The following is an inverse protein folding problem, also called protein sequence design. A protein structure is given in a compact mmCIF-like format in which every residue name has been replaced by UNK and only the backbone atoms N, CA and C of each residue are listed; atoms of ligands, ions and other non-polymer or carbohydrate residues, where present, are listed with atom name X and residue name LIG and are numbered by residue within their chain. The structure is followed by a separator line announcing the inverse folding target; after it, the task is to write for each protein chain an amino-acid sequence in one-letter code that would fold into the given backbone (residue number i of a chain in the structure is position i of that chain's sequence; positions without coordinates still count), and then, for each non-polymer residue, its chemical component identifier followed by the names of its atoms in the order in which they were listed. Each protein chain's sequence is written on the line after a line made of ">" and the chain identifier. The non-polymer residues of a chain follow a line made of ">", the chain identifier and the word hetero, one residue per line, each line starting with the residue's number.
data_IF_084016904702
#
_entry.id   IF_084016904702
#
_cell.length_a   1.000
_cell.length_b   1.000
_cell.length_c   1.000
_cell.angle_alpha   90.00
_cell.angle_beta   90.00
_cell.angle_gamma   90.00
#
_symmetry.space_group_name_H-M   'P 1'
#
loop_
_entity.id
_entity.type
_entity.pdbx_description
1 polymer ?
#
# COMPACT_ATOMS: atom_id res chain seq x y z
N UNK A 1 -8.06 3.01 -10.51
CA UNK A 1 -8.46 2.09 -9.16
C UNK A 1 -7.57 0.49 -9.42
N UNK A 2 -7.24 -0.46 -8.67
CA UNK A 2 -7.04 -1.50 -8.60
C UNK A 2 -7.41 -2.78 -8.14
N UNK A 3 -7.59 -3.71 -8.89
CA UNK A 3 -8.02 -4.75 -7.94
C UNK A 3 -6.84 -5.43 -7.40
N UNK A 4 -6.82 -6.05 -6.01
CA UNK A 4 -5.49 -6.94 -5.46
C UNK A 4 -6.24 -8.38 -5.32
N UNK A 5 -5.90 -9.49 -6.08
CA UNK A 5 -6.19 -10.89 -5.52
C UNK A 5 -4.75 -12.09 -4.54
N UNK A 6 -5.63 -12.13 -3.95
CA UNK A 6 -4.15 -12.60 -2.63
C UNK A 6 -4.62 -14.26 -2.46
N UNK A 7 -3.80 -14.93 -2.42
CA UNK A 7 -3.81 -16.09 -1.92
C UNK A 7 -2.22 -16.45 -1.43
N UNK A 8 -2.69 -17.63 -0.36
CA UNK A 8 -1.42 -17.92 0.42
C UNK A 8 0.16 -17.26 0.15
N UNK A 9 0.33 -15.89 0.92
CA UNK A 9 1.20 -15.09 0.81
C UNK A 9 1.19 -14.16 -0.53
N UNK A 10 0.82 -14.36 -1.68
CA UNK A 10 1.23 -13.63 -2.99
C UNK A 10 0.12 -12.93 -3.06
N UNK A 11 0.07 -11.65 -3.33
CA UNK A 11 -0.91 -10.81 -3.86
C UNK A 11 -0.36 -10.19 -4.92
N UNK A 12 -1.00 -10.02 -5.93
CA UNK A 12 -1.25 -9.25 -7.61
C UNK A 12 -2.14 -8.38 -7.22
N UNK A 13 -1.60 -6.97 -7.76
CA UNK A 13 -2.58 -5.75 -8.25
C UNK A 13 -2.46 -6.10 -9.91
N UNK A 14 -3.82 -5.19 -10.21
CA UNK A 14 -4.59 -5.22 -11.53
C UNK A 14 -4.81 -4.01 -11.53
N UNK A 15 -4.79 -3.15 -12.43
CA UNK A 15 -4.85 -1.77 -12.83
C UNK A 15 -6.05 -2.18 -13.51
N UNK A 16 -7.69 -2.01 -13.28
CA UNK A 16 -8.89 -1.82 -14.17
C UNK A 16 -9.93 -1.17 -12.57
N UNK A 17 -10.76 -0.80 -13.82
CA UNK A 17 -11.90 -0.20 -12.75
C UNK A 17 -13.25 -1.07 -13.33
N UNK A 18 -13.25 -2.54 -13.94
CA UNK A 18 -14.84 -3.16 -13.99
C UNK A 18 -13.91 -4.69 -14.56
N UNK A 19 -14.49 -5.78 -14.28
CA UNK A 19 -14.23 -6.82 -14.95
C UNK A 19 -15.10 -7.76 -14.49
N UNK A 20 -15.34 -9.03 -15.45
CA UNK A 20 -16.04 -10.14 -15.38
C UNK A 20 -15.55 -10.88 -14.60
N UNK A 21 -16.39 -11.84 -13.58
CA UNK A 21 -15.55 -13.08 -13.39
C UNK A 21 -16.83 -13.95 -13.73
N UNK A 22 -15.89 -15.22 -14.48
CA UNK A 22 -16.72 -16.31 -14.80
C UNK A 22 -16.19 -17.56 -14.20
N UNK A 23 -17.25 -18.50 -14.03
CA UNK A 23 -17.09 -19.79 -13.01
C UNK A 23 -18.34 -20.52 -13.63
N UNK A 24 -17.83 -22.00 -13.26
CA UNK A 24 -18.65 -23.31 -13.76
C UNK A 24 -19.45 -23.82 -12.17
N UNK A 25 -20.54 -23.60 -11.71
CA UNK A 25 -21.18 -24.72 -10.51
C UNK A 25 -20.39 -26.10 -10.92
N UNK A 26 -20.29 -26.92 -10.15
CA UNK A 26 -19.14 -28.31 -10.33
C UNK A 26 -20.07 -29.17 -10.20
N UNK A 27 -21.54 -29.17 -9.81
CA UNK A 27 -22.29 -30.48 -10.19
C UNK A 27 -23.43 -30.16 -11.49
N UNK A 28 -23.82 -29.43 -11.42
CA UNK A 28 -25.11 -29.07 -12.39
C UNK A 28 -24.35 -28.22 -14.07
N UNK A 29 -22.96 -27.92 -13.71
CA UNK A 29 -21.94 -27.65 -14.90
C UNK A 29 -22.66 -26.35 -15.71
N UNK A 30 -23.56 -25.46 -15.04
CA UNK A 30 -24.36 -24.29 -15.49
C UNK A 30 -22.76 -23.28 -15.34
N UNK A 31 -22.39 -22.10 -16.18
CA UNK A 31 -21.90 -21.67 -16.23
C UNK A 31 -22.49 -19.97 -15.46
N UNK A 32 -21.67 -19.63 -14.78
CA UNK A 32 -21.99 -17.97 -13.87
C UNK A 32 -21.08 -17.03 -14.98
N UNK A 33 -21.72 -15.43 -14.91
CA UNK A 33 -20.89 -14.36 -15.30
C UNK A 33 -21.26 -13.35 -14.00
N UNK A 34 -20.56 -12.69 -13.72
CA UNK A 34 -20.63 -11.49 -12.77
C UNK A 34 -20.12 -10.10 -13.24
N UNK A 35 -20.62 -9.50 -13.47
CA UNK A 35 -19.92 -7.80 -14.03
C UNK A 35 -19.53 -7.45 -12.65
N UNK A 36 -18.30 -7.24 -12.09
CA UNK A 36 -17.78 -6.24 -11.14
C UNK A 36 -17.04 -5.08 -11.31
N UNK A 37 -17.84 -4.08 -10.62
CA UNK A 37 -17.34 -2.90 -10.46
C UNK A 37 -15.68 -2.05 -9.19
N UNK A 38 -14.97 -1.73 -9.26
CA UNK A 38 -14.06 -1.64 -8.34
C UNK A 38 -14.13 -0.02 -7.82
N UNK A 39 -14.54 0.11 -6.71
CA UNK A 39 -14.73 1.47 -6.19
C UNK A 39 -13.47 1.91 -5.11
N UNK A 40 -13.50 2.73 -4.51
CA UNK A 40 -12.56 3.22 -3.63
C UNK A 40 -13.34 2.88 -2.38
N UNK A 41 -14.60 2.66 -2.22
CA UNK A 41 -14.89 1.91 -0.78
C UNK A 41 -15.51 0.03 -0.95
N UNK A 42 -15.25 -0.22 -2.07
CA UNK A 42 -15.21 -1.35 -2.02
C UNK A 42 -15.39 -2.62 -3.34
N UNK A 43 -15.30 -3.11 -3.32
CA UNK A 43 -16.41 -4.16 -4.84
C UNK A 43 -17.79 -4.34 -4.78
N UNK A 44 -18.44 -3.54 -6.14
CA UNK A 44 -19.67 -3.76 -6.42
C UNK A 44 -20.08 -4.68 -7.22
N UNK A 45 -21.18 -5.89 -7.26
CA UNK A 45 -21.48 -6.40 -8.20
C UNK A 45 -22.87 -5.88 -9.10
N UNK A 46 -22.44 -6.15 -10.58
CA UNK A 46 -23.20 -4.85 -11.44
C UNK A 46 -24.36 -5.55 -11.87
N UNK A 47 -24.74 -6.70 -12.54
CA UNK A 47 -25.00 -8.01 -13.10
C UNK A 47 -24.56 -8.96 -12.33
N UNK A 48 -25.79 -9.91 -12.87
CA UNK A 48 -25.27 -11.64 -12.78
C UNK A 48 -25.91 -12.19 -13.93
N UNK A 49 -25.63 -13.05 -14.82
CA UNK A 49 -25.73 -13.86 -15.87
C UNK A 49 -25.71 -15.08 -15.28
N UNK A 50 -27.01 -16.16 -15.73
CA UNK A 50 -26.32 -17.68 -15.95
C UNK A 50 -26.85 -18.36 -16.69
N UNK A 51 -26.43 -19.50 -17.29
CA UNK A 51 -27.26 -20.16 -18.99
C UNK A 51 -27.93 -21.47 -18.23
N UNK A 52 -28.68 -21.40 -17.35
CA UNK A 52 -29.37 -22.54 -17.17
C UNK A 52 -30.31 -22.23 -15.08
N UNK A 53 -30.15 -23.57 -15.11
CA UNK A 53 -31.07 -23.34 -13.43
C UNK A 53 -30.92 -24.77 -13.59
N UNK A 54 -30.61 -24.73 -11.50
CA UNK A 54 -30.55 -26.13 -11.25
C UNK A 54 -30.80 -26.23 -9.77
N UNK A 55 -31.26 -27.41 -9.06
CA UNK A 55 -31.84 -27.68 -7.93
C UNK A 55 -30.24 -26.85 -6.87
N UNK A 56 -31.00 -25.70 -6.42
CA UNK A 56 -29.84 -24.65 -5.22
C UNK A 56 -29.97 -23.20 -6.55
N UNK A 57 -29.86 -23.39 -7.40
CA UNK A 57 -29.24 -22.58 -8.10
C UNK A 57 -30.25 -21.97 -9.17
N UNK A 58 -31.71 -21.65 -8.94
CA UNK A 58 -32.47 -21.17 -9.70
C UNK A 58 -32.30 -19.91 -9.51
N UNK A 59 -32.91 -18.79 -10.77
CA UNK A 59 -32.65 -17.80 -11.11
C UNK A 59 -33.89 -16.63 -10.01
N UNK A 60 -33.25 -15.65 -9.43
CA UNK A 60 -34.36 -15.10 -8.79
C UNK A 60 -35.52 -14.79 -9.46
N UNK A 61 -36.22 -14.45 -8.77
CA UNK A 61 -38.04 -13.98 -9.42
C UNK A 61 -37.65 -12.70 -10.16
N UNK A 62 -36.73 -12.26 -10.28
CA UNK A 62 -36.85 -10.74 -10.95
C UNK A 62 -35.64 -10.40 -12.07
N UNK A 63 -34.98 -12.29 -12.23
CA UNK A 63 -34.43 -12.50 -13.51
C UNK A 63 -35.46 -12.50 -14.75
N UNK A 64 -34.42 -11.74 -15.62
CA UNK A 64 -34.94 -12.07 -16.94
C UNK A 64 -34.26 -12.66 -18.07
N UNK A 65 -35.12 -13.55 -18.85
CA UNK A 65 -34.14 -14.59 -20.03
C UNK A 65 -34.15 -13.78 -21.01
N UNK A 66 -32.84 -13.48 -21.33
CA UNK A 66 -32.26 -12.37 -22.91
C UNK A 66 -31.10 -13.50 -23.11
N UNK A 67 -31.40 -13.88 -24.59
CA UNK A 67 -30.33 -14.48 -25.14
C UNK A 67 -30.35 -15.87 -24.82
N UNK A 68 -31.04 -16.59 -24.04
CA UNK A 68 -30.45 -18.02 -23.43
C UNK A 68 -29.73 -17.67 -22.16
N UNK A 69 -29.51 -16.86 -21.48
CA UNK A 69 -29.33 -16.37 -20.20
C UNK A 69 -29.94 -15.40 -19.22
N UNK A 70 -30.44 -16.34 -18.34
CA UNK A 70 -31.02 -15.29 -16.78
C UNK A 70 -29.90 -14.17 -16.36
N UNK A 71 -30.50 -13.14 -16.54
CA UNK A 71 -29.70 -12.00 -15.96
C UNK A 71 -30.91 -11.31 -14.74
N UNK A 72 -30.29 -10.47 -13.87
CA UNK A 72 -30.50 -9.84 -12.92
C UNK A 72 -29.54 -8.43 -11.86
N UNK A 73 -29.44 -7.74 -11.45
CA UNK A 73 -28.64 -6.81 -11.09
C UNK A 73 -29.23 -7.21 -9.15
N UNK A 74 -28.00 -7.93 -8.77
CA UNK A 74 -28.01 -7.93 -7.29
C UNK A 74 -28.48 -6.61 -6.50
N UNK A 75 -29.55 -7.06 -5.33
CA UNK A 75 -29.34 -5.89 -4.41
C UNK A 75 -27.99 -6.53 -2.89
N UNK A 76 -27.02 -6.69 -3.11
CA UNK A 76 -26.26 -6.93 -2.47
C UNK A 76 -25.61 -5.75 -2.19
N UNK A 77 -24.81 -5.40 -0.87
CA UNK A 77 -24.07 -4.27 0.07
C UNK A 77 -22.84 -4.42 -0.72
N UNK A 78 -22.05 -3.44 -0.77
CA UNK A 78 -20.52 -3.22 -1.14
C UNK A 78 -19.57 -4.14 -0.44
N UNK A 79 -18.83 -5.12 -1.35
CA UNK A 79 -18.05 -5.87 -0.82
C UNK A 79 -16.50 -5.24 -0.10
N UNK A 80 -16.41 -5.32 0.50
CA UNK A 80 -14.84 -5.18 1.14
C UNK A 80 -13.43 -6.24 0.54
N UNK A 81 -14.15 -7.59 0.16
CA UNK A 81 -13.46 -8.52 0.17
C UNK A 81 -14.29 -9.59 -0.66
N UNK A 82 -14.40 -10.58 -1.27
CA UNK A 82 -14.67 -11.25 -2.26
C UNK A 82 -13.78 -12.26 -2.20
N UNK A 83 -14.54 -13.58 -1.32
CA UNK A 83 -13.87 -14.93 -1.22
C UNK A 83 -14.00 -15.79 -2.61
N UNK A 84 -12.92 -15.96 -3.46
CA UNK A 84 -13.29 -16.91 -4.00
C UNK A 84 -12.88 -18.52 -4.29
N UNK A 85 -13.71 -19.08 -3.44
CA UNK A 85 -13.60 -20.62 -3.11
C UNK A 85 -13.95 -21.21 -4.19
N UNK A 86 -14.05 -22.57 -4.63
CA UNK A 86 -13.99 -23.44 -5.35
C UNK A 86 -14.04 -24.90 -4.64
N UNK A 87 -14.76 -25.59 -5.01
CA UNK A 87 -14.68 -27.11 -5.13
C UNK A 87 -13.52 -27.91 -6.15
N UNK A 88 -12.92 -28.63 -5.93
CA UNK A 88 -12.03 -29.86 -6.88
C UNK A 88 -12.49 -30.33 -7.78
N UNK A 89 -13.20 -29.95 -8.25
CA UNK A 89 -14.55 -30.65 -9.58
C UNK A 89 -15.14 -29.69 -10.11
N UNK A 90 -14.89 -28.69 -10.10
CA UNK A 90 -14.97 -27.51 -10.74
C UNK A 90 -13.75 -27.08 -11.41
N UNK A 91 -13.51 -26.14 -12.73
CA UNK A 91 -12.47 -25.38 -13.39
C UNK A 91 -12.02 -24.09 -12.70
N UNK A 92 -10.96 -23.58 -13.03
CA UNK A 92 -10.73 -22.30 -12.37
C UNK A 92 -11.56 -21.46 -12.83
N UNK A 93 -11.89 -20.77 -11.95
CA UNK A 93 -12.27 -19.54 -12.26
C UNK A 93 -11.55 -18.23 -12.65
N UNK A 94 -11.70 -17.40 -14.32
CA UNK A 94 -11.56 -16.78 -15.04
C UNK A 94 -11.81 -15.09 -14.47
N UNK A 95 -11.01 -14.38 -14.59
CA UNK A 95 -11.26 -13.11 -14.95
C UNK A 95 -11.40 -12.64 -16.28
N UNK A 96 -12.19 -12.01 -17.18
CA UNK A 96 -11.74 -11.47 -17.77
C UNK A 96 -12.13 -9.82 -18.06
N UNK A 97 -11.51 -9.49 -19.28
CA UNK A 97 -11.17 -7.71 -18.88
C UNK A 97 -11.13 -7.33 -20.70
N UNK A 98 -11.95 -6.54 -21.43
CA UNK A 98 -12.14 -6.17 -22.82
C UNK A 98 -12.17 -7.38 -23.41
N UNK A 99 -13.06 -8.63 -23.20
CA UNK A 99 -13.29 -9.58 -23.90
C UNK A 99 -11.99 -11.18 -23.78
N UNK A 100 -11.29 -10.35 -23.27
CA UNK A 100 -10.03 -11.22 -23.00
C UNK A 100 -10.08 -11.91 -21.40
N UNK A 101 -10.18 -13.27 -21.77
CA UNK A 101 -10.25 -14.34 -20.11
C UNK A 101 -8.95 -14.56 -19.70
N UNK A 102 -8.05 -14.84 -18.46
CA UNK A 102 -7.55 -15.56 -17.79
C UNK A 102 -8.10 -16.12 -16.68
N UNK A 103 -7.34 -17.43 -16.21
CA UNK A 103 -7.60 -18.16 -15.21
C UNK A 103 -6.47 -17.77 -14.10
N UNK A 104 -7.36 -17.92 -12.49
CA UNK A 104 -6.71 -17.21 -11.72
C UNK A 104 -5.15 -17.47 -11.52
N UNK A 105 -4.74 -18.84 -11.61
CA UNK A 105 -3.88 -19.33 -11.51
C UNK A 105 -2.78 -18.67 -12.65
N UNK A 106 -3.13 -18.20 -13.53
CA UNK A 106 -1.99 -17.49 -14.85
C UNK A 106 -1.77 -16.10 -14.18
N UNK A 107 -2.71 -15.30 -13.56
CA UNK A 107 -2.78 -14.05 -13.42
C UNK A 107 -2.10 -14.66 -11.99
N UNK A 108 -1.88 -15.08 -10.90
CA UNK A 108 -0.81 -15.03 -9.75
C UNK A 108 0.29 -15.75 -9.96
N UNK A 109 0.68 -16.47 -11.50
CA UNK A 109 1.56 -17.03 -11.61
C UNK A 109 1.97 -18.23 -10.91
N UNK A 110 0.93 -18.89 -10.26
CA UNK A 110 0.87 -20.34 -9.72
C UNK A 110 -0.09 -21.12 -9.33
N UNK A 111 -0.41 -22.16 -9.42
CA UNK A 111 -1.56 -22.59 -8.85
C UNK A 111 -2.29 -22.39 -7.21
N UNK A 112 -3.54 -21.98 -8.15
CA UNK A 112 -4.58 -21.87 -7.08
C UNK A 112 -4.96 -23.23 -6.12
N UNK A 113 -5.49 -24.26 -7.21
CA UNK A 113 -5.66 -25.49 -6.49
C UNK A 113 -7.41 -25.32 -5.43
N UNK A 114 -7.53 -25.51 -4.22
CA UNK A 114 -8.55 -25.63 -3.78
C UNK A 114 -8.59 -24.52 -2.41
N UNK A 115 -7.47 -23.87 -2.79
CA UNK A 115 -7.21 -22.52 -1.90
C UNK A 115 -7.85 -21.28 -2.47
N UNK A 116 -8.87 -20.99 -1.61
CA UNK A 116 -9.49 -19.23 -1.23
C UNK A 116 -8.88 -18.64 -1.84
N UNK A 117 -8.58 -17.61 -2.91
CA UNK A 117 -8.24 -16.51 -3.21
C UNK A 117 -9.05 -15.51 -3.18
N UNK A 118 -8.68 -14.29 -2.17
CA UNK A 118 -9.68 -12.97 -1.90
C UNK A 118 -9.60 -12.17 -3.21
N UNK A 119 -10.45 -11.56 -3.42
CA UNK A 119 -10.48 -10.11 -4.34
C UNK A 119 -10.44 -9.11 -3.49
N UNK A 120 -10.00 -7.54 -3.44
CA UNK A 120 -10.55 -6.74 -2.83
C UNK A 120 -9.76 -5.14 -3.67
N UNK A 121 -10.41 -4.19 -3.39
CA UNK A 121 -9.71 -3.14 -3.97
C UNK A 121 -8.36 -2.97 -3.11
N UNK A 122 -7.39 -2.91 -4.02
CA UNK A 122 -5.79 -3.22 -3.56
C UNK A 122 -5.79 -1.59 -2.27
N UNK A 123 -5.42 -1.84 -1.39
CA UNK A 123 -4.99 -0.70 -0.12
C UNK A 123 -3.51 -0.18 -0.77
N UNK A 124 -3.19 0.81 -0.41
CA UNK A 124 -1.93 1.46 -0.59
C UNK A 124 -0.77 0.97 -0.28
N UNK A 125 -1.01 0.16 1.28
CA UNK A 125 0.56 -0.12 1.67
C UNK A 125 0.76 -1.58 0.54
N UNK A 126 -0.40 -2.62 -0.17
CA UNK A 126 -0.42 -3.57 -0.32
C UNK A 126 0.28 -3.42 -2.02
N UNK A 127 0.32 -1.95 -2.74
CA UNK A 127 0.73 -1.77 -3.85
C UNK A 127 2.19 -1.36 -4.42
N UNK A 128 2.85 -1.11 -2.95
CA UNK A 128 4.27 -0.70 -3.11
C UNK A 128 5.09 -2.08 -2.39
N UNK A 129 5.98 -2.73 -3.13
CA UNK A 129 6.93 -3.72 -2.79
C UNK A 129 7.46 -3.04 -1.13
N UNK A 130 7.41 -3.34 -0.45
CA UNK A 130 7.57 -3.12 1.09
C UNK A 130 9.49 -3.10 1.32
N UNK A 131 9.32 -1.76 0.95
CA UNK A 131 11.18 -0.87 1.21
C UNK A 131 11.42 -1.38 2.61
N UNK A 132 12.15 -2.13 2.98
CA UNK A 132 13.03 -2.46 4.08
C UNK A 132 13.27 -0.49 4.52
N UNK A 133 13.76 -1.04 6.07
CA UNK A 133 13.78 0.74 6.80
C UNK A 133 15.66 0.64 6.09
N UNK A 134 16.13 -0.45 5.53
CA UNK A 134 17.54 -0.40 4.96
C UNK A 134 17.94 0.06 3.47
N UNK A 135 16.99 -0.57 3.14
CA UNK A 135 16.74 0.33 1.69
C UNK A 135 16.29 1.50 1.74
N UNK A 136 15.21 1.83 2.65
CA UNK A 136 14.93 3.88 2.83
C UNK A 136 16.00 4.45 3.37
N UNK A 137 16.95 3.92 4.50
CA UNK A 137 18.67 4.54 4.84
C UNK A 137 19.33 4.80 4.07
N UNK A 138 19.67 3.74 3.26
CA UNK A 138 20.86 3.67 2.19
C UNK A 138 20.12 5.25 0.91
N UNK A 139 18.84 5.09 0.56
CA UNK A 139 18.70 6.08 -0.58
C UNK A 139 18.39 6.96 0.27
N UNK A 140 18.44 6.99 1.43
CA UNK A 140 18.36 8.93 2.18
C UNK A 140 19.30 9.22 2.49
N UNK A 141 20.25 8.09 3.03
CA UNK A 141 21.83 8.42 2.68
C UNK A 141 22.36 9.31 1.09
N UNK A 142 21.52 8.28 0.17
CA UNK A 142 22.18 8.78 -1.18
C UNK A 142 21.96 10.20 -1.45
N UNK A 143 20.54 10.55 -1.46
CA UNK A 143 19.89 12.07 -1.18
C UNK A 143 20.37 12.82 -0.30
N UNK A 144 21.34 12.44 0.61
CA UNK A 144 21.59 13.95 1.73
C UNK A 144 22.91 14.32 0.98
N UNK A 145 24.06 13.57 0.58
CA UNK A 145 25.14 13.42 -0.07
C UNK A 145 24.80 14.37 -1.76
N UNK A 146 23.78 14.26 -2.29
CA UNK A 146 22.97 15.07 -3.59
C UNK A 146 22.97 16.34 -2.78
N UNK A 147 22.72 16.42 -1.61
CA UNK A 147 22.15 17.43 -1.17
C UNK A 147 20.67 18.01 -1.30
N UNK A 148 20.10 16.60 -1.80
CA UNK A 148 18.64 16.71 -1.89
C UNK A 148 17.99 16.07 -0.36
N UNK A 149 17.90 17.34 0.20
CA UNK A 149 17.39 16.73 1.80
C UNK A 149 16.37 16.85 1.99
N UNK A 150 15.37 17.05 1.15
CA UNK A 150 13.60 16.96 1.40
C UNK A 150 13.72 15.44 1.40
N UNK A 151 14.07 14.88 0.26
CA UNK A 151 13.94 14.07 -0.40
C UNK A 151 14.57 12.49 0.80
N UNK A 152 15.91 13.24 1.15
CA UNK A 152 16.63 12.65 2.45
C UNK A 152 15.61 12.03 3.52
N UNK A 153 15.10 13.39 4.32
CA UNK A 153 14.15 13.84 5.32
C UNK A 153 12.92 12.16 5.21
N UNK A 154 12.70 12.44 3.67
CA UNK A 154 11.25 11.49 3.92
C UNK A 154 11.93 10.29 3.82
N UNK A 155 12.79 9.58 3.18
CA UNK A 155 13.37 8.91 3.47
C UNK A 155 13.21 7.92 4.54
N UNK A 156 14.65 8.90 5.54
CA UNK A 156 14.45 9.09 6.90
C UNK A 156 13.20 8.71 7.74
N UNK A 157 12.03 9.62 7.08
CA UNK A 157 10.97 9.29 8.03
C UNK A 157 10.52 7.96 7.93
N UNK A 158 10.07 7.41 6.73
CA UNK A 158 9.68 6.00 6.67
C UNK A 158 10.69 5.62 6.75
N UNK A 159 11.69 5.46 6.82
CA UNK A 159 12.35 4.17 7.74
C UNK A 159 12.45 4.14 8.90
N UNK A 160 12.21 5.30 9.84
CA UNK A 160 11.55 5.42 10.96
C UNK A 160 10.18 4.72 11.77
N UNK A 161 9.52 4.89 10.38
CA UNK A 161 8.04 4.54 10.63
C UNK A 161 8.15 2.94 10.80
N UNK A 162 9.16 2.17 10.01
CA UNK A 162 9.40 0.75 9.67
C UNK A 162 10.04 0.23 10.90
N UNK A 163 11.33 1.03 11.31
CA UNK A 163 11.92 0.03 12.34
C UNK A 163 12.16 1.71 13.62
N UNK A 164 11.59 2.13 14.16
CA UNK A 164 11.88 3.54 14.76
C UNK A 164 12.87 3.77 15.65
N UNK A 165 14.02 2.61 16.13
CA UNK A 165 15.10 2.68 16.75
C UNK A 165 16.41 2.63 16.08
N UNK A 166 15.85 2.65 14.64
CA UNK A 166 17.28 3.15 13.65
C UNK A 166 18.14 4.43 14.13
N UNK A 167 19.47 4.10 14.49
CA UNK A 167 20.17 5.03 15.32
C UNK A 167 20.82 6.19 13.90
N UNK A 168 21.18 5.03 13.23
CA UNK A 168 21.64 5.84 11.47
C UNK A 168 20.58 6.90 10.72
N UNK A 169 19.10 6.19 10.83
CA UNK A 169 18.27 7.13 10.39
C UNK A 169 18.10 8.28 10.87
N UNK A 170 17.81 8.58 12.13
CA UNK A 170 18.30 9.79 12.83
C UNK A 170 19.30 10.66 12.83
N UNK A 171 20.28 10.01 12.71
CA UNK A 171 21.61 10.89 12.48
C UNK A 171 21.62 11.81 11.00
N UNK A 172 21.07 10.97 10.13
CA UNK A 172 20.96 11.33 8.83
C UNK A 172 19.93 12.44 8.72
N UNK A 173 18.57 12.01 9.60
CA UNK A 173 17.98 13.30 9.37
C UNK A 173 18.28 14.36 10.27
N UNK A 174 18.98 13.88 11.04
CA UNK A 174 19.04 15.41 12.16
C UNK A 174 20.16 16.14 11.15
N UNK A 175 21.07 15.49 10.59
CA UNK A 175 22.13 16.33 9.24
C UNK A 175 21.31 16.95 8.31
N UNK A 176 20.75 16.17 7.92
CA UNK A 176 19.64 16.56 6.73
C UNK A 176 18.70 18.36 7.19
N UNK A 177 17.98 17.91 8.23
CA UNK A 177 17.55 19.14 8.83
C UNK A 177 18.40 20.42 9.26
N UNK A 178 19.63 19.76 10.14
CA UNK A 178 20.81 21.01 10.20
C UNK A 178 21.08 21.86 8.48
N UNK A 179 21.14 20.82 7.51
CA UNK A 179 21.51 21.96 6.24
C UNK A 179 20.69 22.47 5.53
N UNK A 180 19.14 22.42 5.86
CA UNK A 180 18.15 22.70 5.40
C UNK A 180 18.26 24.27 7.13
N UNK A 181 19.00 24.40 7.44
CA UNK A 181 19.06 25.37 8.81
C UNK A 181 17.90 24.88 9.88
N UNK A 182 17.04 24.12 10.16
CA UNK A 182 16.21 23.66 11.08
C UNK A 182 17.36 22.97 12.33
N UNK A 183 17.88 23.62 13.11
CA UNK A 183 18.70 23.14 14.20
C UNK A 183 18.31 22.63 15.37
N UNK A 184 16.75 23.19 15.54
CA UNK A 184 15.65 22.72 16.78
C UNK A 184 15.46 20.93 16.14
N UNK A 185 14.97 20.67 14.68
CA UNK A 185 14.60 19.22 14.40
C UNK A 185 16.06 18.30 14.26
N UNK A 186 17.30 18.81 14.19
CA UNK A 186 18.18 18.29 13.76
C UNK A 186 19.10 18.22 15.38
N UNK A 187 18.68 19.14 16.87
CA UNK A 187 19.35 18.55 17.34
C UNK A 187 18.11 17.61 18.09
N UNK A 188 17.05 17.80 17.99
CA UNK A 188 16.02 16.38 18.63
C UNK A 188 16.27 15.25 18.54
N UNK A 189 16.58 15.40 16.83
CA UNK A 189 16.99 13.59 16.27
C UNK A 189 18.23 13.47 17.00
N UNK A 190 19.39 13.86 16.96
CA UNK A 190 20.77 13.66 17.61
C UNK A 190 20.53 13.17 18.89
N UNK A 191 19.66 14.11 19.67
CA UNK A 191 19.32 13.64 21.04
C UNK A 191 18.42 12.02 21.02
N UNK A 192 17.77 11.84 19.88
CA UNK A 192 17.01 10.49 20.30
C UNK A 192 17.51 9.36 19.67
N UNK A 193 18.83 9.84 18.51
CA UNK A 193 20.40 9.05 18.78
C UNK A 193 20.69 8.26 19.95
N UNK A 194 21.19 9.43 20.37
CA UNK A 194 21.91 9.06 21.84
C UNK A 194 21.11 8.56 22.93
N UNK A 195 19.75 9.14 23.06
CA UNK A 195 19.02 8.25 24.00
C UNK A 195 18.81 6.31 23.50
N UNK A 196 18.73 6.11 22.38
CA UNK A 196 18.57 4.66 22.06
C UNK A 196 19.69 3.97 21.95
N UNK A 197 21.18 4.77 21.21
CA UNK A 197 22.46 4.65 21.89
C UNK A 197 23.76 5.69 22.06
N UNK A 198 23.78 5.63 23.56
CA UNK A 198 24.94 6.63 23.84
C UNK A 198 26.12 6.90 23.59
N UNK A 199 26.76 5.64 23.35
CA UNK A 199 27.96 5.43 22.52
C UNK A 199 28.19 5.66 21.18
N UNK A 200 26.94 6.41 20.65
CA UNK A 200 27.03 6.46 18.88
C UNK A 200 27.75 8.02 18.79
N UNK A 201 29.31 7.92 18.51
CA UNK A 201 30.29 9.03 18.39
C UNK A 201 29.80 9.78 17.18
N UNK A 202 29.35 9.41 16.29
CA UNK A 202 29.09 10.34 15.20
C UNK A 202 27.63 11.14 15.66
N UNK A 203 26.58 10.86 16.07
CA UNK A 203 25.42 11.89 16.75
C UNK A 203 26.48 12.67 17.53
N UNK A 204 27.16 11.86 18.25
CA UNK A 204 27.50 12.76 19.93
C UNK A 204 28.37 13.96 18.85
N UNK A 205 29.48 13.94 18.17
CA UNK A 205 29.90 14.55 17.50
C UNK A 205 29.28 15.66 16.58
N UNK A 206 28.22 15.38 15.86
CA UNK A 206 26.92 16.07 15.29
C UNK A 206 26.39 17.02 16.50
N UNK A 207 25.95 16.52 17.10
CA UNK A 207 25.15 17.33 18.39
C UNK A 207 26.15 19.07 18.81
N UNK A 208 27.14 18.31 19.31
CA UNK A 208 28.77 19.16 19.45
C UNK A 208 28.69 19.68 18.65
N UNK A 209 28.82 19.63 17.23
CA UNK A 209 28.89 20.78 16.43
C UNK A 209 28.28 21.96 16.40
N UNK A 210 26.54 21.11 16.31
CA UNK A 210 25.62 22.24 16.26
C UNK A 210 25.18 22.87 17.41
N UNK A 211 25.58 22.18 18.87
CA UNK A 211 25.74 23.78 19.79
C UNK A 211 26.36 25.13 19.31
N UNK A 212 27.76 24.50 19.08
CA UNK A 212 28.80 25.35 18.71
C UNK A 212 28.44 26.39 17.91
N UNK A 213 27.46 25.49 17.08
CA UNK A 213 27.03 26.75 15.71
C UNK A 213 25.89 27.10 16.57
N UNK A 214 25.00 27.02 17.05
CA UNK A 214 23.78 27.81 17.59
C UNK A 214 24.46 28.99 18.13
N UNK A 215 25.28 28.31 19.59
CA UNK A 215 25.99 29.37 20.09
C UNK A 215 26.83 30.75 19.61
N UNK A 216 27.46 30.90 18.59
CA UNK A 216 28.24 31.27 17.64
C UNK A 216 27.32 32.52 16.71
N UNK A 217 26.22 31.98 16.55
CA UNK A 217 24.86 32.70 15.67
C UNK A 217 24.13 33.43 16.83
N UNK A 218 24.18 33.03 18.23
CA UNK A 218 23.66 33.84 19.33
C UNK A 218 24.52 34.98 19.36
N UNK A 219 25.96 34.70 20.18
CA UNK A 219 26.54 35.77 20.02
C UNK A 219 26.98 36.84 18.76
N UNK A 220 26.47 36.26 17.89
CA UNK A 220 26.19 37.22 16.61
C UNK A 220 24.86 37.89 16.33
N UNK A 221 23.97 37.39 16.88
CA UNK A 221 22.67 38.84 16.84
C UNK A 221 23.04 39.49 18.45
N UNK A 222 23.89 40.84 18.21
CA UNK A 222 24.03 41.68 19.41
C UNK A 222 22.33 42.35 19.41
N UNK A 223 22.06 42.06 20.90
CA UNK A 223 21.17 42.62 21.72
C UNK A 223 21.00 44.29 21.12
N UNK A 224 20.16 44.53 19.97
CA UNK A 224 19.99 45.65 19.50
C UNK A 224 18.72 46.44 20.94
N UNK A 225 19.26 47.14 21.34
CA UNK A 225 18.61 48.42 22.99
C UNK A 225 19.17 47.74 23.99
N UNK A 226 20.51 48.56 24.60
CA UNK A 226 20.69 49.35 25.50
C UNK A 226 21.37 50.52 24.78
N UNK A 227 21.15 51.57 25.39
CA UNK A 227 21.53 53.32 24.80
C UNK A 227 20.69 53.84 23.28
N UNK A 228 19.39 54.72 24.05
CA UNK A 228 19.44 56.18 23.51
C UNK A 228 17.94 56.44 24.08
N UNK A 229 18.13 57.49 24.67
CA UNK A 229 18.08 58.70 25.56
C UNK A 229 17.35 59.15 26.66
N UNK A 230 18.45 60.04 28.45
CA UNK A 230 18.56 61.23 28.02
C UNK A 230 17.19 61.42 28.36
#
# INVERSE_FOLDING_TARGET
>A
MSLCLATAGVVKSLAMASFMLTWTHSVEKIEWQEDWRVTPQGLEIVEVRVNGAGAGMEPPPDARLVDGWFRWKPQLPMSPEVALGKSGLAGERRLCIDGTCQELSAILGRPVGVSVAMMSVCKPDQTAKAVDAKTLLARGDDFNVKGEFDRAIADYDAALKVEPALVEALNGRGMAWRAKGDRRRALADFDAALKLKPDYEVARANRKSLFSEIERAGAQMPLKGKDAAK
#
